data_IF_037303055436
#
_entry.id   IF_037303055436
#
_cell.length_a   1.000
_cell.length_b   1.000
_cell.length_c   1.000
_cell.angle_alpha   90.00
_cell.angle_beta   90.00
_cell.angle_gamma   90.00
#
_symmetry.space_group_name_H-M   'P 1'
#
loop_
_entity.id
_entity.type
_entity.pdbx_description
1 polymer ?
#
# COMPACT_ATOMS: atom_id res chain seq x y z
N UNK A 1 -8.95 16.03 -35.29
CA UNK A 1 -9.33 16.49 -33.85
C UNK A 1 -11.16 15.87 -34.18
N UNK A 2 -11.28 15.23 -32.78
CA UNK A 2 -12.68 14.62 -32.46
C UNK A 2 -12.75 14.52 -30.96
N UNK A 3 -13.36 15.77 -30.30
CA UNK A 3 -14.59 15.68 -29.48
C UNK A 3 -14.25 16.04 -28.03
N UNK A 4 -13.41 17.22 -28.20
CA UNK A 4 -12.80 17.77 -26.78
C UNK A 4 -13.67 19.16 -26.83
N UNK A 5 -14.39 19.30 -25.35
CA UNK A 5 -14.89 20.87 -24.73
C UNK A 5 -16.13 21.34 -25.01
N UNK A 6 -17.71 20.57 -25.64
CA UNK A 6 -18.73 20.97 -25.38
C UNK A 6 -19.83 20.11 -24.96
N UNK A 7 -19.69 19.25 -23.93
CA UNK A 7 -20.90 18.41 -22.99
C UNK A 7 -20.81 18.98 -21.85
N UNK A 8 -21.81 19.72 -21.09
CA UNK A 8 -22.07 19.83 -19.91
C UNK A 8 -21.06 19.02 -18.69
N UNK A 9 -20.66 19.62 -17.65
CA UNK A 9 -20.27 18.60 -16.48
C UNK A 9 -21.34 17.82 -15.89
N UNK A 10 -22.57 18.09 -16.32
CA UNK A 10 -23.81 17.35 -15.49
C UNK A 10 -24.12 15.71 -16.59
N UNK A 11 -22.79 15.89 -17.56
CA UNK A 11 -23.60 14.80 -18.41
C UNK A 11 -22.98 13.18 -17.81
N UNK A 12 -24.78 11.99 -17.78
CA UNK A 12 -24.24 11.29 -16.85
C UNK A 12 -23.37 9.86 -17.30
N UNK A 13 -22.88 10.42 -18.68
CA UNK A 13 -21.45 9.51 -19.40
C UNK A 13 -20.34 10.17 -18.77
N UNK A 14 -19.93 11.32 -18.71
CA UNK A 14 -18.61 11.88 -18.16
C UNK A 14 -18.49 11.87 -16.33
N UNK A 15 -19.54 11.70 -15.70
CA UNK A 15 -19.97 11.22 -14.35
C UNK A 15 -19.58 9.84 -14.36
N UNK A 16 -20.11 8.85 -14.83
CA UNK A 16 -19.92 7.20 -15.17
C UNK A 16 -17.96 6.97 -15.62
N UNK A 17 -17.54 7.78 -16.60
CA UNK A 17 -16.19 8.14 -17.06
C UNK A 17 -15.29 8.54 -15.75
N UNK A 18 -15.42 9.62 -15.11
CA UNK A 18 -14.98 10.13 -13.90
C UNK A 18 -15.15 9.03 -12.59
N UNK A 19 -16.18 8.57 -12.61
CA UNK A 19 -15.61 7.71 -11.31
C UNK A 19 -15.50 6.27 -11.72
N UNK A 20 -15.47 6.02 -12.68
CA UNK A 20 -14.52 4.90 -13.58
C UNK A 20 -13.19 4.93 -13.30
N UNK A 21 -12.67 6.08 -13.58
CA UNK A 21 -11.31 6.62 -13.87
C UNK A 21 -11.32 6.63 -12.34
N UNK A 22 -12.14 7.07 -10.99
CA UNK A 22 -11.26 7.34 -9.95
C UNK A 22 -11.36 6.28 -9.58
N UNK A 23 -12.16 5.24 -9.51
CA UNK A 23 -12.20 3.65 -8.77
C UNK A 23 -10.74 2.84 -9.30
N UNK A 24 -10.31 2.95 -10.50
CA UNK A 24 -9.55 2.31 -11.12
C UNK A 24 -7.94 3.21 -10.88
N UNK A 25 -8.09 4.44 -10.48
CA UNK A 25 -7.22 5.19 -9.63
C UNK A 25 -6.49 5.02 -8.42
N UNK A 26 -7.74 5.11 -7.79
CA UNK A 26 -7.53 4.36 -6.45
C UNK A 26 -6.98 3.11 -6.54
N UNK A 27 -7.46 1.92 -6.63
CA UNK A 27 -7.37 0.77 -7.06
C UNK A 27 -5.57 0.52 -7.63
N UNK A 28 -5.18 1.34 -8.32
CA UNK A 28 -3.57 1.16 -8.78
C UNK A 28 -2.77 1.94 -7.69
N UNK A 29 -3.40 2.93 -6.44
CA UNK A 29 -2.69 3.78 -5.29
C UNK A 29 -2.65 2.76 -4.75
N UNK A 30 -3.69 1.52 -4.51
CA UNK A 30 -3.10 0.75 -3.07
C UNK A 30 -2.28 -0.31 -3.58
N UNK A 31 -2.52 -0.55 -4.51
CA UNK A 31 -1.38 -1.66 -4.92
C UNK A 31 -0.37 -1.59 -5.16
N UNK A 32 0.15 -0.03 -5.23
CA UNK A 32 1.59 1.02 -5.12
C UNK A 32 1.97 0.50 -3.68
N UNK A 33 0.83 1.36 -2.83
CA UNK A 33 1.20 1.01 -1.31
C UNK A 33 1.86 0.20 -0.73
N UNK A 34 0.91 -1.09 -1.07
CA UNK A 34 0.99 -2.47 -0.64
C UNK A 34 2.50 -2.88 -1.17
N UNK A 35 2.51 -3.12 -2.41
CA UNK A 35 3.87 -3.28 -2.86
C UNK A 35 5.15 -2.90 -1.95
N UNK A 36 5.15 -1.67 -2.21
CA UNK A 36 6.16 -0.57 -1.02
C UNK A 36 5.93 -0.80 0.01
N UNK A 37 5.24 -1.11 0.75
CA UNK A 37 4.72 -1.49 2.30
C UNK A 37 4.55 -0.23 2.66
N UNK A 38 3.95 0.49 2.41
CA UNK A 38 3.65 1.32 3.17
C UNK A 38 3.16 1.50 4.38
N UNK A 39 2.71 2.68 5.05
CA UNK A 39 1.86 3.06 5.93
C UNK A 39 1.22 2.51 6.35
N UNK A 40 -0.07 2.33 7.77
CA UNK A 40 -1.34 1.89 7.84
C UNK A 40 -1.94 2.95 7.42
N UNK A 41 -1.20 4.68 8.06
CA UNK A 41 -2.09 5.33 7.62
C UNK A 41 -2.52 5.71 6.39
N UNK A 42 -1.93 4.72 5.37
CA UNK A 42 -2.54 5.02 4.07
C UNK A 42 -3.89 3.98 3.76
N UNK A 43 -3.84 2.91 4.69
CA UNK A 43 -5.32 2.12 4.14
C UNK A 43 -6.41 2.72 5.43
N UNK A 44 -6.09 4.25 5.57
CA UNK A 44 -7.84 4.47 6.40
C UNK A 44 -8.33 5.63 5.24
N UNK A 45 -7.62 5.59 3.93
CA UNK A 45 -7.93 6.24 2.99
C UNK A 45 -9.00 4.90 2.07
N UNK A 46 -8.48 3.67 2.28
CA UNK A 46 -8.49 3.15 0.84
C UNK A 46 -8.11 1.19 0.85
N UNK A 47 -9.41 0.26 1.69
CA UNK A 47 -9.50 -0.11 2.57
C UNK A 47 -9.24 -1.54 1.80
N UNK A 48 -9.85 -1.77 0.47
CA UNK A 48 -10.10 -3.32 0.21
C UNK A 48 -9.30 -4.07 -0.93
N UNK A 49 -8.21 -3.30 -1.27
CA UNK A 49 -7.08 -3.95 -2.71
C UNK A 49 -5.82 -4.10 -1.73
N UNK A 50 -5.88 -3.73 -0.51
CA UNK A 50 -4.22 -3.80 -0.07
C UNK A 50 -4.16 -5.69 0.37
N UNK A 51 -5.01 -6.17 1.04
CA UNK A 51 -5.31 -7.78 1.63
C UNK A 51 -4.32 -8.44 0.05
N UNK A 52 -4.94 -8.39 -1.25
CA UNK A 52 -4.90 -9.65 -2.30
C UNK A 52 -3.48 -9.03 -3.04
N UNK A 53 -2.42 -7.89 -2.91
CA UNK A 53 -1.62 -8.34 -3.51
C UNK A 53 -0.22 -8.28 -3.14
N UNK A 54 0.60 -9.29 -3.49
CA UNK A 54 2.10 -9.51 -2.93
C UNK A 54 2.65 -8.29 -2.32
N UNK A 55 3.53 -8.74 -1.41
CA UNK A 55 4.67 -7.52 -0.97
C UNK A 55 5.87 -7.90 -1.95
N UNK A 56 6.45 -7.16 -2.52
CA UNK A 56 7.75 -7.02 -3.73
C UNK A 56 8.62 -6.38 -3.04
N UNK A 57 8.69 -4.87 -2.29
CA UNK A 57 9.82 -3.95 -2.04
C UNK A 57 10.28 -4.03 -0.91
N UNK A 58 11.48 -4.39 -0.91
CA UNK A 58 12.34 -4.56 0.39
C UNK A 58 12.92 -3.11 1.15
N UNK A 59 11.70 -2.37 1.32
CA UNK A 59 11.81 -0.96 1.54
C UNK A 59 11.66 -1.02 3.35
N UNK A 60 12.78 -0.48 3.57
CA UNK A 60 12.51 0.37 5.64
C UNK A 60 10.93 1.04 5.34
N UNK A 61 10.56 0.82 6.51
CA UNK A 61 10.75 -0.17 7.97
C UNK A 61 10.82 -1.36 8.06
N UNK A 62 9.92 -2.39 6.81
CA UNK A 62 10.30 -3.93 7.12
C UNK A 62 11.71 -4.65 6.24
N UNK A 63 11.88 -3.55 5.42
CA UNK A 63 13.10 -3.79 4.33
C UNK A 63 14.18 -3.16 4.72
N UNK A 64 15.32 -3.54 4.10
CA UNK A 64 16.77 -3.36 3.91
C UNK A 64 17.18 -2.13 3.33
N UNK A 65 16.10 -1.23 2.49
CA UNK A 65 16.49 -0.47 1.68
C UNK A 65 15.83 1.12 1.75
N UNK A 66 16.18 2.23 1.63
CA UNK A 66 15.56 3.25 1.36
C UNK A 66 14.78 3.63 -0.04
N UNK A 67 14.70 4.70 -0.06
CA UNK A 67 13.80 5.14 -0.96
C UNK A 67 14.81 6.23 -2.07
N UNK A 68 15.68 6.53 -1.51
CA UNK A 68 16.63 6.79 -1.88
C UNK A 68 17.55 5.77 -2.88
N UNK A 69 17.75 4.86 -2.31
CA UNK A 69 17.93 3.05 -3.37
C UNK A 69 17.23 3.09 -4.57
N UNK A 70 15.98 3.35 -4.29
CA UNK A 70 15.00 2.65 -5.20
C UNK A 70 15.33 4.09 -6.08
N UNK A 71 15.17 5.55 -6.03
CA UNK A 71 15.50 6.30 -6.95
C UNK A 71 16.84 6.09 -7.60
N UNK A 72 17.83 5.36 -7.45
CA UNK A 72 18.75 5.14 -8.02
C UNK A 72 18.85 3.68 -9.29
N UNK A 73 17.58 2.92 -8.84
CA UNK A 73 17.60 1.81 -9.88
C UNK A 73 16.43 2.17 -10.50
N UNK A 74 15.85 3.43 -10.73
CA UNK A 74 15.03 3.98 -11.38
C UNK A 74 13.40 4.78 -11.14
N UNK A 75 13.45 4.72 -9.54
CA UNK A 75 12.39 5.34 -8.83
C UNK A 75 10.83 5.27 -9.42
N UNK A 76 10.14 6.07 -8.79
CA UNK A 76 8.38 5.42 -9.12
C UNK A 76 7.74 5.21 -10.65
N UNK A 77 8.65 6.20 -11.35
CA UNK A 77 8.00 5.76 -13.00
C UNK A 77 8.84 4.35 -13.60
N UNK A 78 9.85 3.85 -13.03
CA UNK A 78 10.42 2.88 -13.08
C UNK A 78 9.38 1.60 -12.85
N UNK A 79 9.05 1.75 -11.60
CA UNK A 79 8.36 0.58 -10.60
C UNK A 79 6.64 0.70 -11.18
N UNK A 80 5.95 2.17 -11.72
CA UNK A 80 5.16 1.97 -12.25
C UNK A 80 4.98 1.17 -13.63
N UNK A 81 6.03 0.98 -14.36
CA UNK A 81 6.32 0.51 -15.97
C UNK A 81 6.03 -0.90 -15.62
N UNK A 82 7.00 -1.45 -14.59
CA UNK A 82 6.92 -2.60 -14.05
C UNK A 82 5.95 -2.99 -13.55
N UNK A 83 5.26 -2.77 -12.64
CA UNK A 83 3.77 -3.03 -12.54
C UNK A 83 2.53 -2.92 -13.41
N UNK A 84 2.80 -2.42 -14.46
CA UNK A 84 2.12 -2.41 -15.54
C UNK A 84 2.62 -3.75 -16.92
N UNK A 85 3.82 -3.98 -16.55
CA UNK A 85 4.06 -5.28 -17.49
C UNK A 85 3.02 -6.64 -16.77
N UNK A 86 3.62 -6.27 -15.53
CA UNK A 86 3.48 -7.62 -15.02
C UNK A 86 2.01 -7.69 -14.89
N UNK A 87 1.19 -6.39 -15.41
CA UNK A 87 -0.64 -6.84 -15.26
C UNK A 87 -0.73 -6.78 -13.76
N UNK A 88 0.56 -6.31 -12.71
CA UNK A 88 -0.89 -5.37 -11.21
C UNK A 88 -1.35 -4.14 -11.70
N UNK A 89 -1.25 -3.43 -12.16
CA UNK A 89 -1.85 -1.97 -12.61
C UNK A 89 -2.65 -1.77 -13.15
N UNK A 90 -3.43 -0.98 -13.76
CA UNK A 90 -4.26 -0.35 -15.23
C UNK A 90 -3.80 0.50 -15.59
N UNK A 91 -2.90 0.95 -16.93
CA UNK A 91 -2.54 2.47 -16.87
C UNK A 91 -3.30 3.11 -18.07
N UNK A 92 -4.46 2.47 -18.12
CA UNK A 92 -5.15 3.05 -18.84
C UNK A 92 -6.48 4.44 -18.82
N UNK A 93 -5.84 4.47 -17.33
CA UNK A 93 -6.41 6.07 -16.93
C UNK A 93 -5.67 7.18 -17.45
N UNK A 94 -6.38 8.26 -17.93
CA UNK A 94 -5.88 9.79 -17.83
C UNK A 94 -5.06 10.48 -16.43
N UNK A 95 -4.27 10.62 -16.94
CA UNK A 95 -3.49 11.56 -15.87
C UNK A 95 -3.32 13.08 -16.13
N UNK A 96 -2.94 14.07 -14.98
CA UNK A 96 -2.89 15.00 -14.95
C UNK A 96 -2.21 15.43 -15.98
N UNK A 97 -1.04 14.95 -17.06
CA UNK A 97 -0.71 15.37 -18.32
C UNK A 97 -1.37 15.25 -19.21
N UNK A 98 -2.49 14.89 -19.62
CA UNK A 98 -3.56 14.54 -20.14
C UNK A 98 -3.25 13.21 -21.31
N UNK A 99 -2.15 12.56 -20.71
CA UNK A 99 -2.04 10.93 -21.21
C UNK A 99 -2.36 10.61 -19.92
N UNK A 100 -2.24 9.02 -20.81
CA UNK A 100 -2.50 7.74 -19.74
C UNK A 100 -1.10 7.50 -18.95
N UNK A 101 -1.43 7.20 -17.95
CA UNK A 101 -0.10 6.11 -16.98
C UNK A 101 0.82 5.44 -18.14
N UNK A 102 0.20 4.59 -19.29
CA UNK A 102 0.99 3.40 -19.66
C UNK A 102 1.91 4.23 -20.60
N UNK A 103 1.40 5.58 -21.46
CA UNK A 103 2.44 7.14 -22.09
C UNK A 103 3.05 7.53 -20.88
N UNK A 104 2.79 7.64 -20.13
CA UNK A 104 3.43 8.45 -19.28
C UNK A 104 5.09 7.98 -18.94
N UNK A 105 5.10 6.39 -18.19
CA UNK A 105 6.48 5.81 -18.38
C UNK A 105 6.32 5.03 -19.28
N UNK A 106 5.99 4.83 -20.52
CA UNK A 106 6.74 4.44 -21.74
C UNK A 106 8.10 4.52 -22.08
N UNK A 107 8.17 5.81 -22.14
CA UNK A 107 9.57 6.05 -22.48
C UNK A 107 10.90 6.13 -21.05
N UNK A 108 10.54 5.81 -19.80
CA UNK A 108 11.19 5.63 -19.34
C UNK A 108 11.75 4.52 -18.96
N UNK A 109 13.14 4.45 -18.68
CA UNK A 109 13.92 2.73 -18.75
C UNK A 109 13.09 2.06 -17.49
N UNK A 110 13.70 0.77 -18.13
CA UNK A 110 13.11 -0.66 -17.26
C UNK A 110 13.95 -0.67 -16.12
N UNK A 111 13.28 -1.40 -14.75
CA UNK A 111 14.30 -1.60 -14.20
C UNK A 111 15.44 -2.50 -14.51
N UNK A 112 16.30 -2.59 -14.29
CA UNK A 112 17.50 -3.68 -14.06
C UNK A 112 17.34 -5.03 -13.35
N UNK A 113 17.22 -5.96 -14.11
CA UNK A 113 16.72 -7.28 -13.67
C UNK A 113 17.54 -7.62 -12.04
N UNK A 114 18.90 -7.28 -12.62
CA UNK A 114 19.25 -7.65 -11.27
C UNK A 114 19.09 -6.88 -9.81
N UNK A 115 18.51 -5.56 -9.99
CA UNK A 115 18.49 -5.22 -8.19
C UNK A 115 17.93 -5.87 -7.73
N UNK A 116 18.18 -5.92 -6.41
CA UNK A 116 17.71 -6.68 -5.03
C UNK A 116 16.86 -5.60 -4.24
N UNK A 117 15.93 -4.38 -4.62
CA UNK A 117 15.14 -3.89 -4.38
C UNK A 117 13.50 -4.37 -4.34
N UNK A 118 13.41 -4.39 -5.32
CA UNK A 118 11.93 -4.84 -6.05
C UNK A 118 11.69 -6.58 -6.88
N UNK A 119 11.17 -7.43 -6.25
CA UNK A 119 11.19 -8.74 -6.38
C UNK A 119 10.26 -9.18 -7.40
N UNK A 120 10.47 -9.79 -8.31
CA UNK A 120 8.84 -10.46 -9.40
C UNK A 120 8.27 -11.37 -8.77
N UNK A 121 6.36 -11.15 -9.17
CA UNK A 121 5.63 -11.75 -8.59
C UNK A 121 6.10 -13.00 -8.40
N UNK A 122 6.68 -13.66 -9.28
CA UNK A 122 7.05 -15.11 -9.10
C UNK A 122 7.77 -15.39 -7.93
N UNK A 123 8.41 -14.65 -7.45
CA UNK A 123 9.24 -14.43 -5.86
C UNK A 123 9.16 -13.53 -5.26
N UNK A 124 8.16 -13.23 -4.30
CA UNK A 124 7.58 -11.77 -3.73
C UNK A 124 8.64 -12.44 -2.29
N UNK A 125 8.50 -11.16 -1.35
CA UNK A 125 9.05 -11.18 -0.47
C UNK A 125 7.57 -12.21 0.72
N UNK A 126 7.09 -11.59 -0.27
CA UNK A 126 5.40 -12.33 0.79
C UNK A 126 4.79 -12.80 -0.10
N UNK A 127 4.03 -13.80 -0.45
CA UNK A 127 2.79 -13.95 -1.42
C UNK A 127 1.29 -13.26 -0.86
N UNK A 128 1.51 -12.71 0.43
CA UNK A 128 0.00 -11.65 1.01
C UNK A 128 0.75 -10.15 1.30
N UNK A 129 -0.35 -9.18 0.94
CA UNK A 129 0.21 -7.80 1.46
C UNK A 129 0.51 -7.77 3.36
N UNK A 130 1.39 -6.95 3.52
CA UNK A 130 1.89 -6.10 5.00
C UNK A 130 0.43 -5.89 5.74
N UNK A 131 -0.81 -5.05 5.25
CA UNK A 131 -1.57 -4.48 5.59
C UNK A 131 -3.12 -5.48 5.73
N UNK A 132 -3.07 -6.01 7.04
CA UNK A 132 -4.15 -6.83 7.18
C UNK A 132 -5.46 -6.43 8.46
N UNK A 133 -6.40 -6.46 7.64
CA UNK A 133 -7.80 -6.14 8.68
C UNK A 133 -8.03 -7.19 9.28
N UNK A 134 -7.66 -6.71 11.04
CA UNK A 134 -8.56 -7.52 12.19
C UNK A 134 -9.66 -7.49 12.44
N UNK A 135 -10.72 -8.64 12.31
CA UNK A 135 -11.88 -8.71 12.03
C UNK A 135 -12.38 -9.68 13.89
N UNK A 136 -13.11 -9.27 14.66
CA UNK A 136 -12.90 -10.04 16.14
C UNK A 136 -13.97 -9.14 17.07
N UNK A 137 -13.96 -9.40 18.06
CA UNK A 137 -15.58 -9.04 19.05
C UNK A 137 -15.00 -7.54 20.02
N UNK A 138 -13.06 -7.63 20.12
CA UNK A 138 -12.65 -6.68 20.42
C UNK A 138 -13.10 -5.26 19.57
N UNK A 139 -12.79 -5.44 18.16
CA UNK A 139 -12.12 -4.53 16.95
C UNK A 139 -13.62 -4.46 15.99
N UNK A 140 -15.03 -4.74 16.24
CA UNK A 140 -15.98 -4.75 15.42
C UNK A 140 -16.25 -4.03 14.07
N UNK A 141 -15.05 -2.83 14.42
CA UNK A 141 -14.81 -2.00 13.25
C UNK A 141 -13.60 -2.12 12.24
N UNK A 142 -12.81 -3.33 12.57
CA UNK A 142 -12.06 -3.61 11.52
C UNK A 142 -10.45 -2.96 11.76
N UNK A 143 -10.15 -2.98 12.54
CA UNK A 143 -8.93 -2.11 12.63
C UNK A 143 -7.51 -2.87 11.61
N UNK A 144 -6.36 -1.86 11.05
CA UNK A 144 -5.57 -1.99 10.60
C UNK A 144 -4.68 -2.53 11.32
N UNK A 145 -3.70 -4.24 11.20
CA UNK A 145 -2.52 -4.56 11.52
C UNK A 145 -1.71 -4.56 10.30
N UNK A 146 -0.43 -4.14 10.38
CA UNK A 146 1.02 -4.43 9.97
C UNK A 146 1.63 -5.91 10.39
N UNK A 147 1.80 -7.04 9.41
CA UNK A 147 2.34 -8.09 9.79
C UNK A 147 2.71 -8.39 8.85
N UNK A 148 4.17 -8.20 9.13
CA UNK A 148 5.31 -8.72 8.38
C UNK A 148 5.96 -10.36 7.93
N UNK A 149 4.53 -10.84 9.25
CA UNK A 149 5.25 -12.52 9.14
C UNK A 149 6.41 -12.87 10.16
N UNK A 150 6.79 -12.13 10.80
CA UNK A 150 7.94 -12.44 11.88
C UNK A 150 7.35 -12.87 13.09
N UNK A 151 5.98 -12.22 12.98
CA UNK A 151 5.05 -12.17 14.41
C UNK A 151 4.53 -13.40 14.70
N UNK A 152 4.45 -14.12 13.71
CA UNK A 152 3.43 -15.75 14.57
C UNK A 152 2.32 -15.50 14.03
N UNK A 153 1.16 -16.76 13.58
CA UNK A 153 -0.46 -16.86 13.49
C UNK A 153 -0.90 -16.10 14.81
N UNK A 154 -0.51 -16.56 15.47
CA UNK A 154 -1.34 -16.35 17.13
C UNK A 154 -0.62 -15.56 18.17
N UNK A 155 -1.55 -14.73 18.97
CA UNK A 155 -0.28 -14.25 19.96
C UNK A 155 -1.68 -14.40 21.59
N UNK A 156 -1.27 -14.50 22.72
CA UNK A 156 -1.85 -14.80 23.35
C UNK A 156 -1.11 -13.93 24.90
N UNK A 157 -2.19 -13.33 25.38
CA UNK A 157 -2.04 -12.41 26.92
C UNK A 157 -2.51 -11.56 27.29
N UNK A 158 -2.61 -11.53 28.92
CA UNK A 158 -3.59 -10.59 29.37
C UNK A 158 -3.08 -9.35 29.38
N UNK A 159 -4.60 -8.59 28.91
CA UNK A 159 -4.75 -7.39 28.84
C UNK A 159 -4.51 -6.69 30.12
N UNK A 160 -3.67 -4.98 29.43
CA UNK A 160 -3.53 -3.88 30.38
C UNK A 160 -4.06 -2.97 30.27
N UNK A 161 -5.17 -2.38 30.59
CA UNK A 161 -5.83 -1.04 29.54
C UNK A 161 -5.03 0.09 30.62
N UNK A 162 -5.01 1.33 29.79
CA UNK A 162 -4.24 2.54 30.00
C UNK A 162 -5.59 3.46 29.52
N UNK A 163 -6.21 4.41 29.65
CA UNK A 163 -6.85 5.43 29.39
C UNK A 163 -6.30 6.63 28.56
N UNK A 164 -4.55 6.81 28.78
CA UNK A 164 -4.48 7.79 27.92
C UNK A 164 -2.31 7.69 27.65
N UNK A 165 -2.41 8.53 26.78
CA UNK A 165 -0.88 7.77 26.97
C UNK A 165 0.29 8.14 27.69
N UNK A 166 0.06 8.89 28.31
CA UNK A 166 1.19 9.07 29.52
C UNK A 166 1.11 8.47 30.78
N UNK A 167 -0.15 7.81 30.79
CA UNK A 167 -0.27 6.59 31.78
C UNK A 167 0.38 5.13 31.07
N UNK A 168 0.82 4.78 30.25
CA UNK A 168 1.47 3.75 29.47
C UNK A 168 2.75 3.95 29.63
N UNK A 169 3.00 5.46 29.25
CA UNK A 169 4.70 5.53 29.38
C UNK A 169 4.81 5.74 30.82
N UNK A 170 4.55 5.66 31.46
CA UNK A 170 4.90 5.97 32.93
C UNK A 170 4.52 4.05 33.62
N UNK A 171 4.38 4.11 33.04
CA UNK A 171 3.97 2.41 33.43
C UNK A 171 5.54 1.25 32.86
N UNK A 172 5.49 1.90 31.41
CA UNK A 172 6.67 1.08 30.50
C UNK A 172 8.37 1.60 31.57
N UNK A 173 8.05 2.65 31.66
CA UNK A 173 9.31 3.48 32.27
C UNK A 173 9.80 2.63 33.87
N UNK A 174 8.41 2.53 34.62
CA UNK A 174 8.51 1.45 35.64
C UNK A 174 8.66 0.30 35.96
N UNK A 175 8.90 -0.78 34.67
CA UNK A 175 8.85 -2.12 34.15
C UNK A 175 7.72 -2.80 34.68
N UNK A 176 6.59 -1.67 34.51
CA UNK A 176 4.93 -2.25 35.07
C UNK A 176 4.23 -2.70 34.09
N UNK A 177 5.34 -3.37 32.92
CA UNK A 177 4.70 -4.27 31.65
C UNK A 177 5.91 -5.34 31.85
N UNK A 178 5.24 -6.76 32.10
CA UNK A 178 6.07 -8.21 32.03
C UNK A 178 5.79 -8.48 30.78
N UNK A 179 6.48 -9.46 29.86
CA UNK A 179 6.62 -10.77 29.35
C UNK A 179 5.63 -11.42 28.93
N UNK A 180 4.06 -10.82 28.06
CA UNK A 180 3.29 -11.67 28.05
C UNK A 180 2.18 -10.92 28.41
N UNK A 181 2.28 -9.63 28.61
CA UNK A 181 1.47 -8.72 29.45
C UNK A 181 0.90 -7.89 27.94
N UNK A 182 -0.83 -7.46 27.54
CA UNK A 182 -1.01 -6.41 26.28
C UNK A 182 -1.33 -5.42 26.82
N UNK A 183 -0.82 -4.34 25.99
CA UNK A 183 -1.73 -3.09 25.80
C UNK A 183 -3.27 -3.06 24.80
N UNK A 184 -4.03 -3.10 25.40
CA UNK A 184 -5.37 -2.63 24.46
C UNK A 184 -5.38 -1.52 24.88
#
# INVERSE_FOLDING_TARGET
>A
MTGSSRTPAEDPAKRVECEQIGKTVFENAMIVVNIMGGSTNAVLHLIAVAGSTPFLADLKPSGKYVMHDLYKVGGTPALLKFLLKERLINGSGITITGKTMKENVALWPDFSVAQPIIHPPSSPIKPSGHLQILCGSLTPGGPVGKITGQEGLRFEGTAKCYDYKYAFIEALEKDGIKKGERQS
#
